data_IF_839560266876
#
_entry.id   IF_839560266876
#
_cell.length_a   1.000
_cell.length_b   1.000
_cell.length_c   1.000
_cell.angle_alpha   90.00
_cell.angle_beta   90.00
_cell.angle_gamma   90.00
#
_symmetry.space_group_name_H-M   'P 1'
#
loop_
_entity.id
_entity.type
_entity.pdbx_description
1 polymer ?
#
# COMPACT_ATOMS: atom_id res chain seq x y z
N UNK A 1 -9.35 -38.45 9.19
CA UNK A 1 -9.26 -36.81 9.50
C UNK A 1 -7.79 -36.40 9.65
N UNK A 2 -7.28 -36.79 10.33
CA UNK A 2 -5.90 -36.90 11.24
C UNK A 2 -5.23 -36.61 9.76
N UNK A 3 -5.09 -38.06 8.72
CA UNK A 3 -4.04 -38.06 7.86
C UNK A 3 -4.03 -37.03 6.63
N UNK A 4 -5.69 -36.89 6.71
CA UNK A 4 -5.90 -35.67 5.68
C UNK A 4 -5.23 -33.98 5.77
N UNK A 5 -5.09 -33.73 7.06
CA UNK A 5 -4.87 -32.49 7.48
C UNK A 5 -3.14 -32.72 8.02
N UNK A 6 -2.44 -33.84 7.77
CA UNK A 6 -1.31 -33.62 7.62
C UNK A 6 -0.29 -33.81 6.05
N UNK A 7 -1.63 -34.21 5.28
CA UNK A 7 -1.39 -33.97 3.87
C UNK A 7 -1.37 -32.48 3.90
N UNK A 8 -2.72 -32.24 3.99
CA UNK A 8 -2.51 -30.09 3.75
C UNK A 8 -1.60 -29.58 3.99
N UNK A 9 -0.59 -29.85 5.15
CA UNK A 9 0.15 -29.26 6.19
C UNK A 9 1.43 -29.73 5.21
N UNK A 10 1.95 -30.97 5.00
CA UNK A 10 3.07 -31.82 4.12
C UNK A 10 2.81 -30.50 2.61
N UNK A 11 1.57 -30.57 2.55
CA UNK A 11 1.53 -29.83 1.23
C UNK A 11 1.77 -28.69 0.96
N UNK A 12 1.81 -27.64 1.61
CA UNK A 12 1.71 -26.66 1.81
C UNK A 12 3.18 -26.43 2.18
N UNK A 13 4.02 -27.08 3.07
CA UNK A 13 5.31 -27.04 3.49
C UNK A 13 6.24 -27.66 2.21
N UNK A 14 5.66 -28.15 1.02
CA UNK A 14 6.43 -28.31 0.04
C UNK A 14 6.15 -27.86 -1.17
N UNK A 15 5.49 -26.98 -1.17
CA UNK A 15 4.77 -25.79 -1.84
C UNK A 15 5.75 -24.59 -1.35
N UNK A 16 6.32 -24.23 -0.29
CA UNK A 16 7.34 -23.06 0.25
C UNK A 16 9.11 -23.75 0.16
N UNK A 17 9.07 -24.87 -0.03
CA UNK A 17 10.24 -25.57 0.01
C UNK A 17 11.02 -25.30 -1.75
N UNK A 18 10.04 -24.89 -2.30
CA UNK A 18 10.75 -25.07 -4.19
C UNK A 18 10.29 -23.08 -4.26
N UNK A 19 10.36 -22.58 -3.64
CA UNK A 19 9.95 -21.23 -4.31
C UNK A 19 11.63 -20.35 -3.79
N UNK A 20 11.32 -20.02 -4.69
CA UNK A 20 13.18 -18.88 -5.00
C UNK A 20 12.23 -17.70 -4.59
N UNK A 21 12.42 -16.97 -3.61
CA UNK A 21 11.68 -15.86 -3.15
C UNK A 21 12.76 -14.70 -3.30
N UNK A 22 12.55 -13.28 -3.08
CA UNK A 22 13.58 -12.56 -2.23
C UNK A 22 12.68 -11.63 -1.27
N UNK A 23 12.87 -11.60 0.04
CA UNK A 23 11.81 -11.16 0.97
C UNK A 23 10.78 -10.07 0.74
N UNK A 24 9.52 -10.26 1.24
CA UNK A 24 8.45 -9.53 0.90
C UNK A 24 8.68 -7.96 1.89
N UNK A 25 9.84 -7.35 1.66
CA UNK A 25 9.84 -5.73 1.59
C UNK A 25 8.84 -4.74 0.55
N UNK A 26 8.06 -4.20 0.97
CA UNK A 26 6.97 -3.55 0.36
C UNK A 26 7.79 -2.37 -0.02
N UNK A 27 7.44 -1.51 -0.91
CA UNK A 27 7.85 -0.22 -1.20
C UNK A 27 6.84 1.22 -1.10
N UNK A 28 6.99 1.53 -0.36
CA UNK A 28 6.36 3.15 0.11
C UNK A 28 5.57 3.30 -1.39
N UNK A 29 4.11 3.89 -1.08
CA UNK A 29 3.36 4.02 -2.56
C UNK A 29 4.04 5.64 -3.00
N UNK A 30 4.68 6.40 -1.97
CA UNK A 30 4.85 7.37 -2.82
C UNK A 30 6.55 7.29 -3.15
N UNK A 31 7.16 6.55 -3.83
CA UNK A 31 8.10 6.24 -3.75
C UNK A 31 8.09 6.79 -5.42
N UNK A 32 9.21 7.26 -6.28
CA UNK A 32 9.16 8.00 -7.19
C UNK A 32 9.24 6.81 -8.33
N UNK A 33 9.70 5.64 -8.34
CA UNK A 33 10.27 4.54 -9.08
C UNK A 33 8.53 4.24 -9.90
N UNK A 34 7.39 3.84 -9.04
CA UNK A 34 5.96 4.23 -9.66
C UNK A 34 5.84 4.97 -10.52
N UNK A 35 5.56 6.04 -10.55
CA UNK A 35 5.87 6.93 -11.79
C UNK A 35 6.86 6.98 -12.95
N UNK A 36 8.32 6.43 -12.79
CA UNK A 36 9.28 6.00 -13.67
C UNK A 36 8.56 4.75 -14.59
N UNK A 37 7.73 3.49 -13.47
CA UNK A 37 7.51 2.31 -14.18
C UNK A 37 6.03 2.92 -15.51
N UNK A 38 5.06 3.75 -14.48
CA UNK A 38 3.90 4.40 -15.33
C UNK A 38 4.47 4.98 -16.25
N UNK A 39 5.41 6.10 -16.54
CA UNK A 39 5.96 6.63 -18.10
C UNK A 39 6.49 5.20 -19.19
N UNK A 40 7.03 4.03 -18.78
CA UNK A 40 7.24 3.13 -19.39
C UNK A 40 6.74 2.02 -19.99
N UNK A 41 5.40 1.97 -19.10
CA UNK A 41 3.95 1.36 -19.51
C UNK A 41 3.33 1.98 -20.48
N UNK A 42 3.33 2.93 -20.40
CA UNK A 42 2.53 4.53 -21.24
C UNK A 42 3.55 4.30 -22.32
N UNK A 43 4.74 4.20 -22.56
CA UNK A 43 5.69 4.27 -23.74
C UNK A 43 5.28 3.14 -24.46
N UNK A 44 4.68 1.87 -23.38
CA UNK A 44 4.82 0.56 -23.95
C UNK A 44 6.02 -0.24 -24.14
N UNK A 45 7.04 0.44 -23.16
CA UNK A 45 8.36 -0.70 -22.73
C UNK A 45 7.97 -1.39 -21.92
N UNK A 46 6.98 -1.64 -21.16
CA UNK A 46 6.70 -2.73 -20.69
C UNK A 46 5.24 -2.96 -20.20
N UNK A 47 4.42 -4.36 -19.45
CA UNK A 47 3.62 -4.34 -19.08
C UNK A 47 3.28 -4.32 -16.79
N UNK A 48 3.37 -3.12 -16.84
CA UNK A 48 3.29 -2.63 -15.32
C UNK A 48 1.74 -2.18 -15.29
N UNK A 49 0.88 -2.90 -14.25
CA UNK A 49 0.22 -2.28 -13.49
C UNK A 49 -0.07 -1.94 -11.89
N UNK A 50 -0.71 -1.09 -11.93
CA UNK A 50 -0.84 0.04 -10.75
C UNK A 50 -1.86 0.11 -10.29
N UNK A 51 -2.79 -1.06 -10.36
CA UNK A 51 -3.75 -1.34 -9.72
C UNK A 51 -3.84 -1.16 -8.03
N UNK A 52 -2.72 -2.71 -8.18
CA UNK A 52 -2.67 -2.47 -6.63
C UNK A 52 -0.90 -1.77 -6.31
N UNK A 53 -0.83 -1.03 -4.88
CA UNK A 53 -0.04 -0.82 -4.33
C UNK A 53 0.17 -0.42 -2.92
N UNK A 54 0.95 -0.60 -1.96
CA UNK A 54 2.19 -0.95 -2.57
C UNK A 54 2.66 -2.49 -3.17
N UNK A 55 3.74 -2.11 -4.23
CA UNK A 55 5.00 -3.67 -4.69
C UNK A 55 5.65 -3.48 -3.94
N UNK A 56 5.97 -4.93 -3.79
CA UNK A 56 7.46 -5.63 -3.43
C UNK A 56 8.95 -5.03 -4.03
N UNK A 57 10.16 -4.59 -3.29
CA UNK A 57 11.12 -4.33 -3.87
C UNK A 57 11.73 -5.21 -5.05
N UNK A 58 11.33 -6.53 -4.97
CA UNK A 58 11.92 -7.77 -6.27
C UNK A 58 10.53 -7.63 -7.38
N UNK A 59 9.63 -7.05 -6.96
CA UNK A 59 8.34 -7.11 -8.07
C UNK A 59 8.59 -5.96 -8.88
N UNK A 60 9.01 -4.87 -8.18
CA UNK A 60 10.03 -3.40 -9.03
C UNK A 60 11.34 -3.89 -9.42
N UNK A 61 12.08 -4.39 -9.48
CA UNK A 61 13.27 -5.03 -9.75
C UNK A 61 13.10 -6.34 -11.02
N UNK A 62 12.37 -6.53 -11.48
CA UNK A 62 11.75 -7.65 -12.12
C UNK A 62 10.97 -6.44 -13.04
N UNK A 63 10.56 -5.48 -12.97
CA UNK A 63 10.45 -4.50 -14.58
C UNK A 63 11.25 -3.31 -14.43
N UNK A 64 11.95 -3.36 -13.62
CA UNK A 64 13.41 -2.37 -13.90
C UNK A 64 14.18 -3.28 -14.94
N UNK A 65 14.55 -4.70 -14.29
CA UNK A 65 14.64 -5.61 -15.12
C UNK A 65 14.12 -5.68 -17.09
N UNK A 66 13.01 -5.93 -17.17
CA UNK A 66 12.38 -5.96 -18.27
C UNK A 66 12.65 -4.82 -18.98
N UNK A 67 12.87 -3.36 -18.58
CA UNK A 67 13.00 -2.55 -19.32
C UNK A 67 14.45 -2.19 -19.87
N UNK A 68 15.31 -2.82 -18.94
CA UNK A 68 16.59 -2.62 -19.28
C UNK A 68 16.94 -3.80 -20.76
N UNK A 69 16.12 -4.84 -20.74
CA UNK A 69 16.13 -5.79 -21.59
C UNK A 69 15.37 -5.21 -23.00
N UNK A 70 14.15 -4.67 -22.90
CA UNK A 70 13.60 -3.84 -23.52
C UNK A 70 14.07 -3.60 -25.47
N UNK A 71 14.42 -4.01 -26.27
CA UNK A 71 14.66 -3.83 -27.34
C UNK A 71 14.39 -1.76 -27.98
N UNK A 72 13.57 -1.53 -27.11
CA UNK A 72 13.19 -0.09 -27.03
C UNK A 72 13.82 1.20 -26.86
N UNK A 73 14.11 1.93 -27.87
CA UNK A 73 15.47 3.08 -27.19
C UNK A 73 15.00 4.06 -25.96
N UNK A 74 15.51 4.06 -24.79
CA UNK A 74 15.32 4.98 -23.89
C UNK A 74 16.50 6.11 -24.35
N UNK A 75 15.26 7.33 -23.90
CA UNK A 75 16.36 8.53 -23.96
C UNK A 75 17.69 8.45 -23.11
N UNK A 76 18.28 9.30 -23.23
CA UNK A 76 19.67 9.69 -22.48
C UNK A 76 18.94 10.13 -20.96
N UNK A 77 18.19 10.70 -20.92
CA UNK A 77 17.62 11.08 -19.35
C UNK A 77 16.48 9.67 -18.81
N UNK A 78 15.99 9.22 -19.54
CA UNK A 78 15.30 7.66 -19.04
C UNK A 78 16.47 6.57 -18.71
N UNK A 79 17.62 6.69 -19.06
CA UNK A 79 19.09 5.76 -19.08
C UNK A 79 19.32 6.23 -17.83
N UNK A 80 19.34 6.75 -17.44
CA UNK A 80 20.00 7.69 -16.06
C UNK A 80 18.92 7.30 -14.79
N UNK A 81 17.78 7.44 -15.18
CA UNK A 81 16.87 7.34 -14.07
C UNK A 81 16.43 5.70 -13.75
N UNK A 82 17.05 5.00 -14.99
CA UNK A 82 17.26 3.52 -14.80
C UNK A 82 18.43 3.26 -14.41
N UNK A 83 19.61 3.89 -14.62
CA UNK A 83 20.86 3.52 -14.16
C UNK A 83 20.45 3.52 -12.21
N UNK A 84 19.90 4.42 -12.18
CA UNK A 84 19.70 5.33 -10.58
C UNK A 84 18.91 4.44 -10.04
N UNK A 85 17.95 3.74 -10.59
CA UNK A 85 16.84 2.96 -9.75
C UNK A 85 17.79 1.38 -9.73
N UNK A 86 18.42 1.04 -10.59
CA UNK A 86 19.47 -0.43 -10.74
C UNK A 86 19.97 -0.21 -9.21
N UNK A 87 20.39 0.83 -8.98
CA UNK A 87 21.43 0.81 -7.86
C UNK A 87 20.49 1.08 -6.44
N UNK A 88 19.51 1.76 -6.42
CA UNK A 88 18.28 1.80 -5.37
C UNK A 88 17.72 0.15 -5.02
N UNK A 89 17.75 -0.77 -5.87
CA UNK A 89 17.02 -1.76 -6.47
C UNK A 89 18.45 -3.12 -6.55
N UNK A 90 19.68 -2.71 -5.70
CA UNK A 90 21.13 -3.35 -6.42
C UNK A 90 20.79 -4.83 -5.46
N UNK A 91 20.38 -5.06 -4.26
CA UNK A 91 20.19 -6.09 -3.79
C UNK A 91 19.41 -7.33 -4.16
N UNK A 92 18.19 -6.91 -5.17
CA UNK A 92 17.22 -7.58 -5.34
C UNK A 92 17.43 -8.55 -6.70
N UNK A 93 18.86 -8.02 -7.03
CA UNK A 93 19.85 -8.97 -8.15
C UNK A 93 20.33 -9.79 -7.05
N UNK A 94 19.67 -10.88 -7.46
CA UNK A 94 20.55 -12.47 -7.06
C UNK A 94 21.73 -12.64 -7.40
N UNK A 95 22.07 -12.17 -9.04
CA UNK A 95 23.65 -12.61 -9.43
C UNK A 95 24.91 -11.57 -8.45
N UNK A 96 24.28 -10.59 -7.87
CA UNK A 96 25.45 -9.62 -6.93
C UNK A 96 25.61 -10.50 -6.05
N UNK A 97 24.48 -10.92 -5.34
CA UNK A 97 24.68 -12.09 -3.77
C UNK A 97 25.49 -13.24 -3.66
N UNK A 98 25.06 -14.14 -5.27
CA UNK A 98 25.83 -15.71 -4.77
C UNK A 98 27.28 -15.25 -5.22
N UNK A 99 28.02 -14.58 -4.97
CA UNK A 99 29.33 -14.64 -5.29
C UNK A 99 29.97 -13.60 -4.44
N UNK A 100 29.62 -13.32 -3.15
CA UNK A 100 30.28 -13.01 -1.75
C UNK A 100 30.33 -13.50 -0.73
N UNK A 101 31.11 -14.51 -0.25
CA UNK A 101 31.65 -15.18 0.17
C UNK A 101 31.84 -14.86 2.05
N UNK A 102 32.13 -13.52 1.65
CA UNK A 102 32.80 -12.24 2.80
C UNK A 102 31.44 -11.89 2.99
N UNK A 103 31.03 -11.55 4.56
CA UNK A 103 30.07 -10.26 5.19
C UNK A 103 30.70 -9.09 5.22
N UNK A 104 30.24 -8.05 4.49
CA UNK A 104 30.37 -6.97 4.29
C UNK A 104 29.36 -6.13 5.23
N UNK A 105 30.51 -5.36 6.08
CA UNK A 105 29.83 -4.05 7.42
C UNK A 105 30.22 -2.67 6.40
N UNK A 106 29.36 -2.10 5.83
CA UNK A 106 29.34 -0.66 5.14
C UNK A 106 28.77 0.11 6.30
N UNK A 107 29.64 1.11 6.34
CA UNK A 107 29.05 2.87 7.71
C UNK A 107 29.85 3.94 6.48
N UNK A 108 29.08 4.56 6.38
CA UNK A 108 29.29 6.27 5.70
C UNK A 108 30.39 5.90 4.26
N UNK A 109 30.27 4.47 4.08
CA UNK A 109 30.98 4.03 2.74
C UNK A 109 29.78 4.43 1.34
N UNK A 110 30.83 5.33 0.24
CA UNK A 110 29.75 5.18 -1.13
C UNK A 110 30.57 4.25 -2.14
N UNK A 111 29.53 2.68 -2.71
CA UNK A 111 30.23 2.13 -3.11
C UNK A 111 29.92 2.85 -4.70
N UNK A 112 30.57 1.53 -5.06
CA UNK A 112 30.56 2.03 -6.61
C UNK A 112 28.87 1.96 -7.77
N UNK A 113 28.36 1.05 -7.42
CA UNK A 113 27.58 0.02 -8.29
C UNK A 113 26.68 0.23 -7.45
N UNK A 114 26.12 0.40 -6.22
CA UNK A 114 25.40 0.88 -5.26
C UNK A 114 24.78 2.45 -5.20
N UNK A 115 23.92 2.23 -3.77
CA UNK A 115 23.54 3.58 -3.40
C UNK A 115 24.43 4.17 -2.24
N UNK A 116 24.76 5.30 -1.78
CA UNK A 116 25.14 5.61 -0.67
C UNK A 116 24.29 5.06 0.73
N UNK A 117 24.32 4.19 1.69
CA UNK A 117 23.61 3.99 2.84
C UNK A 117 24.30 4.50 3.90
N UNK A 118 23.84 5.00 5.04
CA UNK A 118 24.19 5.41 6.19
C UNK A 118 25.20 4.08 6.91
N UNK A 119 24.24 3.10 6.93
CA UNK A 119 24.77 2.00 7.48
C UNK A 119 24.26 0.72 6.66
N UNK A 120 25.17 -0.09 6.40
CA UNK A 120 24.68 -1.44 5.86
C UNK A 120 25.41 -2.81 6.08
N UNK A 121 24.62 -3.61 6.15
CA UNK A 121 25.31 -4.76 6.45
C UNK A 121 24.58 -6.19 5.75
N UNK A 122 25.52 -6.77 5.12
CA UNK A 122 25.27 -8.62 4.43
C UNK A 122 26.19 -9.24 4.47
N UNK A 123 25.59 -10.60 4.33
CA UNK A 123 25.77 -11.82 4.07
C UNK A 123 25.73 -12.29 3.36
N UNK A 124 25.78 -13.94 3.02
CA UNK A 124 24.80 -14.88 1.93
C UNK A 124 23.12 -14.86 2.60
N UNK A 125 23.21 -14.88 3.62
CA UNK A 125 21.67 -14.99 4.35
C UNK A 125 21.02 -13.37 4.89
N UNK A 126 21.64 -12.48 5.18
CA UNK A 126 20.79 -11.86 5.63
C UNK A 126 21.34 -10.50 5.23
N UNK A 127 20.72 -9.60 4.53
CA UNK A 127 21.23 -8.22 4.28
C UNK A 127 20.42 -7.15 5.53
N UNK A 128 20.84 -6.04 6.00
CA UNK A 128 19.84 -4.73 6.40
C UNK A 128 20.50 -3.35 6.09
N UNK A 129 19.85 -2.51 5.64
CA UNK A 129 20.18 -0.87 5.33
C UNK A 129 19.53 -0.08 6.68
N UNK A 130 19.69 0.87 7.00
CA UNK A 130 19.59 2.12 7.92
C UNK A 130 19.89 3.26 7.14
N UNK A 131 18.93 4.08 7.28
CA UNK A 131 19.12 5.36 7.03
C UNK A 131 18.20 6.59 7.80
N UNK A 132 19.04 7.61 8.32
CA UNK A 132 17.99 8.95 8.97
C UNK A 132 17.68 10.06 7.97
N UNK A 133 16.44 9.94 8.25
CA UNK A 133 15.84 10.84 7.59
C UNK A 133 15.93 12.29 8.09
N UNK A 134 16.31 13.25 7.65
CA UNK A 134 16.70 14.47 8.09
C UNK A 134 16.10 15.55 7.13
N UNK A 135 15.20 16.77 7.53
CA UNK A 135 15.00 17.55 6.32
C UNK A 135 14.26 18.98 6.94
N UNK A 136 14.11 19.61 6.61
CA UNK A 136 13.27 21.07 6.66
C UNK A 136 13.11 21.89 5.27
N UNK A 137 11.80 22.45 5.23
CA UNK A 137 11.17 23.32 4.61
C UNK A 137 10.39 24.52 4.97
N UNK A 138 11.00 25.75 4.46
CA UNK A 138 10.36 27.05 4.55
C UNK A 138 9.51 27.15 3.30
N UNK A 139 8.12 27.94 3.74
CA UNK A 139 7.54 28.43 2.42
C UNK A 139 7.21 29.31 2.57
N UNK A 140 6.53 30.28 1.84
CA UNK A 140 5.66 31.58 1.75
C UNK A 140 4.08 31.03 1.16
N UNK A 141 3.16 30.87 1.83
CA UNK A 141 1.61 30.64 1.70
C UNK A 141 0.69 32.50 2.11
N UNK A 142 0.34 32.81 1.08
CA UNK A 142 -0.74 34.17 1.12
C UNK A 142 0.19 35.22 1.82
N UNK A 143 1.92 35.47 1.89
CA UNK A 143 2.95 36.35 2.57
C UNK A 143 3.07 35.13 4.10
N UNK A 144 2.40 34.53 4.57
CA UNK A 144 2.18 33.99 5.89
C UNK A 144 3.71 32.83 5.64
N UNK A 145 4.27 32.29 6.70
CA UNK A 145 5.64 31.92 7.09
C UNK A 145 4.24 30.84 7.27
N UNK A 146 5.28 29.39 6.89
CA UNK A 146 5.82 28.20 7.37
C UNK A 146 6.96 27.74 7.01
N UNK A 147 7.05 26.90 8.14
CA UNK A 147 8.10 26.30 8.64
C UNK A 147 8.35 24.71 8.90
N UNK A 148 8.62 23.90 8.59
CA UNK A 148 8.36 22.13 8.88
C UNK A 148 9.63 21.82 8.67
N UNK A 149 9.56 21.03 9.89
CA UNK A 149 11.07 19.89 9.91
C UNK A 149 10.42 18.74 10.35
N UNK A 150 11.59 17.55 9.94
CA UNK A 150 11.24 16.32 10.29
C UNK A 150 12.27 15.74 10.65
N UNK A 151 12.64 14.69 11.89
CA UNK A 151 13.22 13.70 11.59
C UNK A 151 13.17 12.42 11.51
N UNK A 152 13.92 11.39 11.36
CA UNK A 152 13.38 9.78 11.38
C UNK A 152 14.54 9.09 10.91
N UNK A 153 14.11 8.04 10.75
CA UNK A 153 14.74 6.41 10.53
C UNK A 153 13.72 5.95 9.54
N UNK A 154 14.79 5.31 8.59
CA UNK A 154 14.14 3.97 7.29
C UNK A 154 15.16 3.11 7.43
N UNK A 155 14.41 1.58 7.41
CA UNK A 155 15.42 0.77 7.06
C UNK A 155 14.26 -0.56 6.54
N UNK A 156 15.17 -1.35 6.24
CA UNK A 156 14.83 -2.40 5.52
C UNK A 156 15.65 -3.90 5.50
N UNK A 157 15.06 -5.13 5.81
CA UNK A 157 16.03 -6.03 5.84
C UNK A 157 15.52 -7.08 4.86
N UNK A 158 16.78 -8.20 4.12
CA UNK A 158 15.98 -9.17 4.15
C UNK A 158 16.74 -10.69 4.69
N UNK A 159 15.92 -11.66 4.74
CA UNK A 159 16.34 -12.69 5.99
C UNK A 159 16.36 -13.80 5.08
N UNK A 160 17.25 -14.85 4.53
CA UNK A 160 17.21 -16.33 3.29
C UNK A 160 16.47 -15.55 2.08
N UNK A 161 15.62 -15.97 1.16
CA UNK A 161 15.48 -16.00 -0.04
C UNK A 161 13.66 -15.48 0.08
N UNK A 162 13.11 -15.31 0.93
CA UNK A 162 11.68 -15.69 1.24
C UNK A 162 11.24 -14.29 2.42
N UNK A 163 12.17 -14.15 3.41
CA UNK A 163 11.71 -13.21 4.22
C UNK A 163 12.17 -11.97 3.95
N UNK A 164 11.03 -10.99 4.58
CA UNK A 164 12.02 -9.66 4.74
C UNK A 164 11.00 -8.46 5.08
N UNK A 165 11.56 -6.80 5.55
CA UNK A 165 10.33 -6.25 6.29
C UNK A 165 11.15 -4.85 5.89
N UNK A 166 10.74 -4.07 6.21
CA UNK A 166 10.79 -2.50 6.18
C UNK A 166 10.47 -1.69 7.75
N UNK A 167 10.77 -0.78 7.80
CA UNK A 167 10.49 0.03 9.26
C UNK A 167 10.70 1.40 8.72
N UNK A 168 9.86 2.03 8.59
CA UNK A 168 9.75 4.09 8.59
C UNK A 168 9.10 4.61 9.77
N UNK A 169 10.20 5.61 10.02
CA UNK A 169 9.40 6.09 11.03
C UNK A 169 9.85 7.93 11.08
N UNK A 170 8.90 8.77 10.86
CA UNK A 170 9.49 9.92 10.53
C UNK A 170 8.27 10.82 11.99
N UNK A 171 9.28 11.87 12.31
CA UNK A 171 8.48 12.68 13.78
C UNK A 171 8.79 14.22 12.49
N UNK A 172 7.90 14.75 12.54
CA UNK A 172 7.05 16.01 11.86
C UNK A 172 6.86 17.27 13.01
N UNK A 173 7.36 18.25 12.55
CA UNK A 173 7.13 19.53 13.52
C UNK A 173 6.81 20.36 11.93
N UNK A 174 5.84 21.58 12.46
CA UNK A 174 5.33 22.64 11.82
C UNK A 174 4.85 23.59 12.09
N UNK A 175 5.12 24.72 12.10
CA UNK A 175 4.85 26.44 12.54
C UNK A 175 4.47 27.52 11.12
N UNK A 176 3.35 27.55 11.31
CA UNK A 176 3.09 29.01 10.48
C UNK A 176 1.86 29.38 10.88
N UNK A 177 1.61 30.66 10.37
CA UNK A 177 0.31 31.83 11.02
C UNK A 177 -0.92 31.13 9.88
N UNK A 178 -0.62 30.09 8.98
CA UNK A 178 -1.56 29.63 8.54
C UNK A 178 -1.90 28.21 8.91
N UNK A 179 -1.51 27.97 10.24
CA UNK A 179 -2.60 26.63 10.57
C UNK A 179 -3.54 26.39 11.24
N UNK A 180 -4.36 25.81 10.73
CA UNK A 180 -5.50 25.35 11.65
C UNK A 180 -5.49 24.63 12.49
N UNK A 181 -5.84 25.24 13.59
CA UNK A 181 -6.09 25.01 14.97
C UNK A 181 -7.10 23.47 14.70
N UNK A 182 -6.85 22.54 15.58
CA UNK A 182 -7.99 21.44 15.41
C UNK A 182 -7.65 20.83 13.98
N UNK A 183 -7.09 20.63 13.40
CA UNK A 183 -6.64 19.78 12.74
C UNK A 183 -6.62 18.70 12.78
N UNK A 184 -6.96 17.97 12.11
CA UNK A 184 -7.32 16.17 12.27
C UNK A 184 -6.02 15.50 11.52
N UNK A 185 -6.44 15.71 10.33
CA UNK A 185 -4.96 15.32 9.15
C UNK A 185 -4.39 16.16 8.60
N UNK A 186 -3.15 16.05 7.80
CA UNK A 186 -2.13 16.59 7.18
C UNK A 186 -2.63 16.82 6.19
N UNK A 187 -2.06 17.97 5.26
CA UNK A 187 -2.32 17.99 3.94
C UNK A 187 -1.27 16.48 2.91
N UNK A 188 -0.74 16.08 3.43
CA UNK A 188 0.06 14.81 3.43
C UNK A 188 -0.50 13.73 3.61
N UNK A 189 -0.57 12.59 2.70
CA UNK A 189 -0.76 11.19 3.07
C UNK A 189 -1.86 11.13 4.14
N UNK A 190 -2.77 11.64 4.49
CA UNK A 190 -3.95 11.46 5.86
C UNK A 190 -3.03 11.60 6.83
N UNK A 191 -1.62 11.57 7.67
CA UNK A 191 -1.54 11.61 8.11
C UNK A 191 -1.87 12.00 9.70
N UNK A 192 -2.31 11.50 10.92
CA UNK A 192 -2.88 12.17 11.71
C UNK A 192 -2.44 13.36 12.96
N UNK A 193 -2.81 14.41 13.36
CA UNK A 193 -2.20 15.14 13.77
C UNK A 193 -2.54 14.45 15.68
N UNK A 194 -1.03 14.86 15.76
CA UNK A 194 -1.03 13.76 17.74
C UNK A 194 -1.11 15.32 18.52
N UNK A 195 -0.52 16.06 18.27
CA UNK A 195 -0.68 17.40 19.26
C UNK A 195 -0.73 18.89 18.47
N UNK A 196 -1.79 19.54 18.46
CA UNK A 196 -2.00 20.93 17.61
C UNK A 196 -1.66 21.94 19.24
N UNK A 197 -1.09 22.95 19.10
CA UNK A 197 -0.88 24.24 19.52
C UNK A 197 -1.26 25.42 18.83
N UNK A 198 -1.01 26.58 19.89
CA UNK A 198 -1.41 27.72 18.96
C UNK A 198 -0.49 28.12 17.96
N UNK A 199 0.15 28.08 17.45
CA UNK A 199 1.20 28.27 16.33
C UNK A 199 1.82 27.11 15.79
N UNK A 200 2.25 26.10 16.50
CA UNK A 200 2.56 24.75 15.50
C UNK A 200 1.66 23.58 15.62
N UNK A 201 2.36 22.63 14.81
CA UNK A 201 1.55 21.50 15.48
C UNK A 201 2.60 20.07 15.17
N UNK A 202 2.60 19.10 15.84
CA UNK A 202 3.31 17.88 15.79
C UNK A 202 2.66 16.58 15.19
N UNK A 203 3.23 15.78 14.51
CA UNK A 203 2.88 14.30 14.02
C UNK A 203 3.56 13.38 14.06
N UNK A 204 3.61 12.09 14.02
CA UNK A 204 4.77 11.20 13.35
C UNK A 204 4.07 9.85 12.67
N UNK A 205 4.83 9.97 11.80
CA UNK A 205 4.46 8.56 10.91
C UNK A 205 5.08 7.86 10.97
N UNK A 206 4.56 6.35 11.28
CA UNK A 206 4.80 5.09 11.43
C UNK A 206 4.39 4.29 10.74
N UNK A 207 5.25 3.43 9.81
CA UNK A 207 5.27 2.36 8.93
C UNK A 207 6.11 1.62 8.60
N UNK A 208 5.53 -0.07 8.19
CA UNK A 208 6.29 -0.79 8.43
C UNK A 208 5.57 -2.43 8.25
N UNK A 209 6.57 -3.34 7.64
CA UNK A 209 5.88 -4.60 7.45
C UNK A 209 7.06 -5.69 7.55
N UNK A 210 6.55 -6.77 8.02
CA UNK A 210 7.80 -8.33 7.31
C UNK A 210 6.28 -8.93 6.69
N UNK A 211 7.04 -9.46 6.19
CA UNK A 211 6.41 -10.47 4.81
C UNK A 211 7.48 -11.81 4.56
N UNK A 212 6.64 -12.80 3.50
CA UNK A 212 6.89 -13.56 3.10
C UNK A 212 6.79 -13.51 1.44
N UNK A 213 7.84 -13.62 0.80
CA UNK A 213 7.28 -13.60 -0.48
C UNK A 213 7.90 -14.86 -1.27
N UNK A 214 7.26 -15.21 -2.22
CA UNK A 214 7.57 -16.13 -2.79
C UNK A 214 7.06 -16.62 -4.36
N UNK A 215 7.57 -17.09 -5.65
CA UNK A 215 6.91 -16.72 -6.57
C UNK A 215 5.63 -16.86 -6.99
N UNK A 216 4.87 -17.53 -6.44
CA UNK A 216 3.13 -17.64 -6.42
C UNK A 216 2.55 -17.02 -5.10
N UNK A 217 3.05 -16.54 -3.71
CA UNK A 217 2.29 -15.76 -2.64
C UNK A 217 2.79 -15.20 -1.99
N UNK A 218 2.40 -14.17 -1.80
CA UNK A 218 3.35 -12.87 -0.75
C UNK A 218 2.13 -12.69 0.35
N UNK A 219 2.75 -13.06 1.22
CA UNK A 219 2.01 -12.70 2.79
C UNK A 219 2.49 -11.71 3.62
N UNK A 220 2.10 -10.75 4.24
CA UNK A 220 2.92 -10.09 4.93
C UNK A 220 2.19 -9.58 5.74
N UNK A 221 2.19 -8.95 6.88
CA UNK A 221 1.77 -8.25 8.28
C UNK A 221 2.27 -6.66 8.41
N UNK A 222 1.83 -5.59 9.19
CA UNK A 222 2.42 -4.79 9.09
C UNK A 222 1.29 -3.48 9.32
N UNK A 223 1.88 -1.84 8.94
CA UNK A 223 0.86 -0.86 8.99
C UNK A 223 1.48 -0.58 7.78
N UNK A 224 0.81 0.23 6.92
CA UNK A 224 1.19 0.92 5.83
C UNK A 224 -0.17 1.86 5.25
N UNK A 225 0.39 2.55 3.64
CA UNK A 225 -0.57 3.28 3.14
C UNK A 225 -0.77 2.74 1.72
N UNK A 226 -1.76 2.49 1.49
CA UNK A 226 -2.01 1.41 -0.20
C UNK A 226 -2.82 2.72 -1.15
N UNK A 227 -2.84 2.40 -2.09
CA UNK A 227 -3.48 3.00 -3.32
C UNK A 227 -3.58 1.71 -4.22
N UNK A 228 -5.07 1.83 -4.37
CA UNK A 228 -5.81 0.42 -4.73
C UNK A 228 -6.80 1.05 -6.01
N UNK A 229 -6.23 1.22 -7.61
CA UNK A 229 -7.50 1.99 -8.60
C UNK A 229 -6.11 2.14 -10.14
N UNK A 230 -6.62 2.05 -11.07
CA UNK A 230 -5.70 2.85 -11.68
C UNK A 230 -5.39 4.90 -12.28
N UNK A 231 -6.67 5.24 -11.39
CA UNK A 231 -6.45 6.45 -11.19
C UNK A 231 -5.30 7.29 -10.56
N UNK A 232 -4.65 8.50 -11.39
CA UNK A 232 -3.95 9.11 -10.48
C UNK A 232 -3.51 9.93 -9.81
N UNK A 233 -5.02 11.13 -9.40
CA UNK A 233 -4.99 11.87 -8.52
C UNK A 233 -6.29 11.57 -7.44
N UNK A 234 -6.68 10.83 -8.30
CA UNK A 234 -8.30 10.59 -6.70
C UNK A 234 -8.27 8.89 -7.00
N UNK A 235 -8.47 8.15 -6.01
CA UNK A 235 -8.77 6.79 -6.04
C UNK A 235 -10.05 6.79 -5.44
N UNK A 236 -10.61 5.58 -6.11
CA UNK A 236 -12.31 5.08 -5.72
C UNK A 236 -12.15 4.06 -4.76
N UNK A 237 -11.21 2.90 -4.47
CA UNK A 237 -11.07 2.38 -4.24
C UNK A 237 -10.49 1.90 -2.96
N UNK A 238 -9.36 2.05 -2.75
CA UNK A 238 -8.62 2.27 -1.83
C UNK A 238 -7.45 4.01 -2.23
N UNK A 239 -7.25 5.03 -0.74
CA UNK A 239 -6.16 5.85 -1.42
C UNK A 239 -5.21 6.44 -0.50
N UNK A 240 -3.73 6.52 -0.93
CA UNK A 240 -2.95 6.91 0.02
C UNK A 240 -3.22 8.07 1.28
N UNK A 241 -4.17 8.55 0.73
CA UNK A 241 -5.01 10.30 1.66
C UNK A 241 -5.80 9.24 2.56
N UNK A 242 -6.07 8.45 2.76
CA UNK A 242 -6.36 7.48 4.07
C UNK A 242 -5.35 7.61 5.03
N UNK A 243 -5.80 7.42 6.41
CA UNK A 243 -4.47 7.26 7.10
C UNK A 243 -4.00 5.63 7.18
N UNK A 244 -2.70 5.37 7.32
CA UNK A 244 -2.10 4.26 7.31
C UNK A 244 -2.55 3.83 8.51
N UNK A 245 -3.07 1.97 8.17
CA UNK A 245 -4.09 0.64 9.26
C UNK A 245 -2.76 -0.31 9.36
N UNK A 246 -3.03 -0.79 9.89
CA UNK A 246 -2.16 -2.62 10.96
C UNK A 246 -3.14 -3.42 9.69
N UNK A 247 -2.31 -4.21 8.92
CA UNK A 247 -3.18 -5.12 7.98
C UNK A 247 -2.42 -6.35 8.42
N UNK A 248 -3.29 -7.57 7.28
CA UNK A 248 -3.03 -8.71 7.18
C UNK A 248 -3.66 -8.96 5.65
N UNK A 249 -2.17 -9.02 4.68
CA UNK A 249 -2.29 -9.06 3.43
C UNK A 249 -1.98 -10.63 2.53
N UNK A 250 -2.60 -10.96 1.15
CA UNK A 250 -2.42 -12.49 0.31
C UNK A 250 -2.23 -11.83 -0.78
N UNK A 251 -1.19 -11.74 -1.05
CA UNK A 251 -0.86 -11.91 -2.99
C UNK A 251 -1.15 -13.15 -3.63
N UNK A 252 -1.76 -13.85 -4.26
CA UNK A 252 -1.58 -14.90 -5.09
C UNK A 252 -1.58 -14.57 -6.80
N UNK A 253 -0.12 -14.91 -7.36
CA UNK A 253 -0.07 -14.62 -8.58
C UNK A 253 -0.06 -16.66 -9.34
N UNK A 254 -0.69 -17.02 -9.72
CA UNK A 254 -1.06 -18.77 -10.00
C UNK A 254 -0.53 -18.46 -11.65
N UNK A 255 -0.70 -17.73 -12.23
CA UNK A 255 -0.80 -17.76 -13.53
C UNK A 255 -0.02 -16.42 -13.75
N UNK A 256 0.78 -16.23 -15.05
CA UNK A 256 1.46 -14.74 -15.59
C UNK A 256 0.28 -13.55 -15.95
N UNK A 257 -1.28 -14.10 -16.41
CA UNK A 257 -2.15 -13.06 -16.92
C UNK A 257 -3.62 -13.25 -15.67
N UNK A 258 -2.83 -13.56 -14.32
CA UNK A 258 -4.16 -13.83 -13.47
C UNK A 258 -3.26 -13.69 -12.19
N UNK A 259 -3.84 -12.59 -11.38
CA UNK A 259 -3.21 -12.51 -9.69
C UNK A 259 -4.23 -11.85 -8.99
N UNK A 260 -4.49 -12.45 -7.75
CA UNK A 260 -5.25 -12.49 -6.38
C UNK A 260 -4.68 -11.21 -5.68
N UNK A 261 -5.52 -10.69 -4.60
CA UNK A 261 -4.72 -9.72 -3.89
C UNK A 261 -6.19 -9.25 -2.62
N UNK A 262 -5.60 -9.48 -1.73
CA UNK A 262 -6.59 -9.61 -0.32
C UNK A 262 -5.99 -9.01 0.44
N UNK A 263 -6.84 -7.81 1.20
CA UNK A 263 -6.44 -7.19 2.26
C UNK A 263 -7.62 -7.30 3.89
N UNK A 264 -7.15 -7.33 4.90
CA UNK A 264 -7.76 -6.99 5.93
C UNK A 264 -7.26 -6.52 6.86
N UNK A 265 -8.10 -5.12 6.81
CA UNK A 265 -7.47 -3.75 7.98
C UNK A 265 -8.19 -3.99 9.23
N UNK A 266 -7.23 -2.80 10.36
CA UNK A 266 -8.11 -2.89 11.89
C UNK A 266 -7.76 -1.35 11.28
N UNK A 267 -9.24 -0.69 11.53
CA UNK A 267 -9.69 0.73 11.40
C UNK A 267 -9.57 1.25 12.68
N UNK A 268 -9.44 2.97 12.59
CA UNK A 268 -9.95 3.31 14.32
C UNK A 268 -10.83 4.26 13.69
N UNK A 269 -12.00 3.36 14.73
CA UNK A 269 -13.34 4.39 14.68
C UNK A 269 -13.77 6.43 14.66
N UNK A 270 -12.69 6.33 15.68
CA UNK A 270 -13.05 7.19 16.59
C UNK A 270 -13.88 7.51 17.34
N UNK A 271 -15.23 6.48 17.05
CA UNK A 271 -16.54 6.55 18.36
C UNK A 271 -16.25 6.33 19.08
N UNK A 272 -16.18 6.67 19.99
CA UNK A 272 -15.94 5.90 21.44
C UNK A 272 -17.16 5.38 21.81
N UNK A 273 -17.29 4.39 22.49
CA UNK A 273 -17.78 3.04 23.02
C UNK A 273 -18.30 3.18 24.57
N UNK A 274 -19.59 4.10 24.80
CA UNK A 274 -19.80 4.26 25.99
C UNK A 274 -20.04 3.58 27.12
N UNK A 275 -20.21 2.13 26.45
CA UNK A 275 -20.66 0.46 27.48
C UNK A 275 -19.01 0.45 28.09
N UNK A 276 -18.15 0.52 27.55
CA UNK A 276 -16.34 0.37 27.70
C UNK A 276 -16.00 1.93 28.90
N UNK A 277 -16.71 2.46 28.91
CA UNK A 277 -15.99 3.59 29.91
C UNK A 277 -16.01 3.67 31.41
N UNK A 278 -14.88 3.48 31.97
CA UNK A 278 -14.43 3.40 33.73
C UNK A 278 -13.54 4.59 33.53
N UNK A 279 -13.25 5.03 35.07
CA UNK A 279 -12.96 5.87 35.97
C UNK A 279 -11.45 5.34 36.20
N UNK A 280 -10.46 5.78 36.22
CA UNK A 280 -9.16 5.18 36.30
C UNK A 280 -9.02 5.98 37.49
N UNK A 281 -7.58 5.24 38.08
CA UNK A 281 -7.63 6.12 39.34
C UNK A 281 -6.46 7.51 39.42
N UNK A 282 -6.54 7.49 38.30
CA UNK A 282 -5.88 9.15 37.99
C UNK A 282 -6.01 10.17 38.44
N UNK A 283 -6.13 10.96 39.17
CA UNK A 283 -7.31 12.02 39.52
C UNK A 283 -6.63 13.47 38.83
N UNK A 284 -7.61 14.07 38.08
CA UNK A 284 -7.37 15.20 37.38
C UNK A 284 -7.30 16.36 38.45
N UNK A 285 -6.87 17.28 37.88
CA UNK A 285 -6.22 18.53 38.55
C UNK A 285 -7.66 19.07 39.12
N UNK A 286 -8.97 18.91 39.06
CA UNK A 286 -9.92 18.87 39.74
C UNK A 286 -10.96 18.03 40.69
N UNK A 287 -10.12 17.09 40.77
CA UNK A 287 -10.13 16.13 42.30
C UNK A 287 -11.17 14.87 41.31
N UNK A 288 -11.31 15.04 40.36
CA UNK A 288 -12.25 13.93 39.78
C UNK A 288 -11.25 12.67 39.31
N UNK A 289 -11.59 12.25 38.66
CA UNK A 289 -10.88 10.43 38.03
C UNK A 289 -10.88 11.13 36.71
N UNK A 290 -9.71 10.53 35.75
CA UNK A 290 -9.47 10.08 34.41
C UNK A 290 -10.50 9.49 33.81
N UNK A 291 -11.27 9.28 32.94
CA UNK A 291 -12.01 8.52 32.72
C UNK A 291 -11.24 8.04 30.94
N UNK A 292 -11.69 6.88 31.12
CA UNK A 292 -10.66 5.77 29.88
C UNK A 292 -11.96 6.06 29.11
N UNK A 293 -11.89 6.24 27.83
CA UNK A 293 -12.55 5.89 27.03
C UNK A 293 -12.05 4.88 25.68
N UNK A 294 -12.62 3.93 25.15
CA UNK A 294 -12.53 3.14 24.22
C UNK A 294 -12.85 2.97 22.99
N UNK A 295 -12.37 3.50 21.92
CA UNK A 295 -13.40 3.39 20.38
C UNK A 295 -13.94 1.96 20.03
N UNK A 296 -14.77 2.11 19.32
CA UNK A 296 -15.31 0.98 18.79
C UNK A 296 -14.61 0.64 17.69
N UNK A 297 -14.36 -0.65 17.79
CA UNK A 297 -13.50 -1.68 16.80
C UNK A 297 -14.30 -1.16 15.08
N UNK A 298 -13.30 -1.16 14.48
CA UNK A 298 -13.52 -1.08 13.04
C UNK A 298 -12.92 -1.39 12.03
N UNK A 299 -13.31 -2.43 10.99
CA UNK A 299 -12.13 -3.10 10.21
C UNK A 299 -12.98 -2.93 8.68
N UNK A 300 -11.43 -3.09 7.86
CA UNK A 300 -11.79 -3.38 6.63
C UNK A 300 -11.07 -4.66 6.05
N UNK A 301 -12.18 -4.75 5.04
CA UNK A 301 -11.63 -6.25 4.40
C UNK A 301 -11.98 -5.67 2.73
N UNK A 302 -10.92 -6.47 1.76
CA UNK A 302 -11.01 -6.41 0.18
C UNK A 302 -10.28 -7.30 -0.52
N UNK A 303 -10.66 -7.94 -1.60
CA UNK A 303 -9.82 -8.49 -2.10
C UNK A 303 -10.30 -8.03 -3.66
N UNK A 304 -9.19 -8.42 -4.71
CA UNK A 304 -9.58 -7.77 -6.17
C UNK A 304 -8.98 -9.24 -6.75
N UNK A 305 -9.33 -9.37 -8.03
CA UNK A 305 -8.86 -10.13 -9.20
C UNK A 305 -8.39 -9.25 -10.59
N UNK A 306 -6.95 -9.54 -10.84
CA UNK A 306 -6.75 -8.80 -11.66
C UNK A 306 -6.39 -9.40 -13.01
N UNK A 307 -6.37 -9.51 -14.09
CA UNK A 307 -6.61 -10.06 -15.52
C UNK A 307 -5.88 -8.89 -16.22
N UNK A 308 -4.92 -9.72 -16.37
CA UNK A 308 -4.05 -9.13 -17.99
C UNK A 308 -4.72 -9.50 -19.45
N UNK A 309 -5.52 -8.83 -20.19
CA UNK A 309 -6.30 -9.69 -20.96
C UNK A 309 -5.48 -9.67 -21.99
N UNK A 310 -4.43 -8.66 -22.67
CA UNK A 310 -3.69 -8.49 -23.59
C UNK A 310 -2.59 -7.55 -22.63
N UNK A 311 -1.28 -7.49 -23.83
CA UNK A 311 -0.30 -6.93 -23.60
C UNK A 311 -0.93 -5.46 -23.39
N UNK A 312 -0.52 -4.31 -22.14
CA UNK A 312 -1.31 -3.03 -21.69
C UNK A 312 -2.67 -2.63 -21.76
N UNK A 313 -3.30 -4.13 -21.62
CA UNK A 313 -4.79 -4.05 -21.31
C UNK A 313 -5.03 -5.23 -19.37
N UNK A 314 -5.39 -4.26 -18.77
CA UNK A 314 -5.92 -5.05 -17.55
C UNK A 314 -6.98 -4.37 -16.74
N UNK A 315 -7.63 -5.44 -16.93
CA UNK A 315 -9.06 -5.16 -16.03
C UNK A 315 -8.88 -6.21 -14.61
N UNK A 316 -9.45 -5.48 -13.79
CA UNK A 316 -9.46 -5.83 -12.79
C UNK A 316 -11.25 -5.59 -11.77
N UNK A 317 -11.45 -6.76 -11.19
CA UNK A 317 -12.90 -6.23 -10.41
C UNK A 317 -12.77 -7.03 -8.77
N UNK A 318 -13.38 -6.51 -8.14
CA UNK A 318 -12.91 -6.86 -6.96
C UNK A 318 -14.23 -6.46 -5.84
N UNK A 319 -14.25 -6.69 -4.55
CA UNK A 319 -15.44 -6.19 -3.10
C UNK A 319 -14.40 -5.59 -1.84
N UNK A 320 -15.22 -4.81 -1.68
CA UNK A 320 -14.75 -4.46 -0.26
C UNK A 320 -15.84 -4.71 1.21
N UNK A 321 -15.42 -4.73 2.31
CA UNK A 321 -16.25 -4.57 3.21
C UNK A 321 -15.89 -3.98 4.31
N UNK A 322 -16.47 -2.60 4.77
CA UNK A 322 -16.16 -1.96 6.17
C UNK A 322 -17.04 -2.50 7.24
N UNK A 323 -16.68 -3.06 8.28
CA UNK A 323 -17.56 -3.19 9.10
C UNK A 323 -17.08 -3.40 10.82
N UNK A 324 -18.21 -3.12 11.79
CA UNK A 324 -17.55 -2.43 13.05
C UNK A 324 -18.55 -3.37 14.07
N UNK A 325 -18.24 -2.56 15.41
CA UNK A 325 -19.04 -3.08 16.83
C UNK A 325 -18.56 -4.39 17.13
N UNK A 326 -17.95 -5.29 16.46
CA UNK A 326 -17.55 -6.19 16.74
C UNK A 326 -16.36 -6.62 16.41
N UNK A 327 -15.75 -7.93 17.58
CA UNK A 327 -14.34 -8.14 17.01
C UNK A 327 -14.11 -8.36 15.34
N UNK A 328 -12.80 -9.13 14.57
CA UNK A 328 -12.60 -9.74 13.65
C UNK A 328 -13.52 -10.71 13.03
N UNK A 329 -14.50 -10.73 11.94
CA UNK A 329 -15.58 -11.96 11.67
C UNK A 329 -15.17 -12.64 10.79
N UNK A 330 -14.91 -14.31 11.27
CA UNK A 330 -14.29 -15.44 10.44
C UNK A 330 -14.92 -15.19 9.07
N UNK A 331 -15.72 -14.88 8.35
CA UNK A 331 -16.34 -14.85 7.16
C UNK A 331 -15.47 -13.51 6.25
N UNK A 332 -15.06 -13.05 6.67
CA UNK A 332 -14.04 -11.90 6.21
C UNK A 332 -12.62 -11.89 5.90
N UNK A 333 -12.53 -12.95 7.11
CA UNK A 333 -11.11 -13.36 6.80
C UNK A 333 -10.68 -14.48 6.27
N UNK A 334 -11.84 -14.95 5.34
CA UNK A 334 -11.65 -15.98 4.09
C UNK A 334 -11.46 -15.20 2.98
N UNK A 335 -10.34 -15.69 2.12
CA UNK A 335 -9.71 -14.61 0.96
C UNK A 335 -10.70 -14.83 -0.17
N UNK A 336 -10.99 -15.69 -0.11
CA UNK A 336 -12.10 -16.01 -1.81
C UNK A 336 -12.88 -16.07 -1.79
N UNK A 337 -13.89 -16.08 -0.53
CA UNK A 337 -15.13 -15.62 -0.08
C UNK A 337 -15.70 -14.56 -0.53
N UNK A 338 -16.97 -14.34 -1.27
CA UNK A 338 -18.09 -13.47 -1.71
C UNK A 338 -18.55 -12.53 -0.17
N UNK A 339 -18.34 -11.37 -0.47
CA UNK A 339 -18.64 -10.52 0.89
C UNK A 339 -19.76 -10.39 1.58
N UNK A 340 -20.81 -10.00 -0.21
CA UNK A 340 -22.30 -10.29 -0.16
C UNK A 340 -22.66 -11.37 0.61
N UNK A 341 -22.30 -12.11 0.31
CA UNK A 341 -22.94 -12.99 1.12
C UNK A 341 -22.54 -13.78 2.56
N UNK A 342 -21.58 -13.08 2.76
CA UNK A 342 -20.94 -12.75 4.23
C UNK A 342 -21.75 -12.00 5.24
N UNK A 343 -22.11 -10.89 4.36
CA UNK A 343 -23.52 -9.87 4.88
C UNK A 343 -24.49 -10.69 5.19
N UNK A 344 -24.99 -11.13 4.43
CA UNK A 344 -26.19 -11.90 4.39
C UNK A 344 -26.33 -12.98 5.14
N UNK A 345 -25.40 -13.77 5.58
CA UNK A 345 -25.47 -14.74 6.90
C UNK A 345 -25.24 -14.48 8.39
N UNK A 346 -24.83 -13.03 8.08
CA UNK A 346 -24.95 -12.22 9.63
C UNK A 346 -25.86 -11.58 9.77
N UNK A 347 -26.41 -10.88 8.82
CA UNK A 347 -27.21 -9.82 9.10
C UNK A 347 -28.42 -10.20 8.76
N UNK A 348 -29.23 -11.33 8.25
CA UNK A 348 -29.94 -11.78 7.50
C UNK A 348 -30.33 -11.20 6.20
N UNK A 349 -32.22 -10.98 5.77
CA UNK A 349 -32.33 -10.49 4.12
C UNK A 349 -32.84 -8.86 4.67
N UNK A 350 -32.54 -8.69 5.49
CA UNK A 350 -33.27 -7.33 5.73
C UNK A 350 -32.19 -6.29 6.27
N UNK A 351 -30.82 -6.94 6.24
CA UNK A 351 -29.69 -6.00 6.87
C UNK A 351 -28.94 -4.79 6.97
N UNK A 352 -30.02 -3.56 6.49
CA UNK A 352 -29.94 -2.32 6.20
C UNK A 352 -29.24 -1.99 7.62
N UNK A 353 -28.20 -1.21 8.09
CA UNK A 353 -27.78 -0.50 9.67
C UNK A 353 -27.09 -1.62 10.19
N UNK A 354 -26.92 -2.83 10.23
CA UNK A 354 -26.27 -4.10 11.50
C UNK A 354 -24.60 -4.12 11.28
N UNK A 355 -24.02 -2.75 10.83
CA UNK A 355 -22.64 -2.45 11.65
C UNK A 355 -21.74 -3.14 10.26
N UNK A 356 -21.99 -3.38 8.90
CA UNK A 356 -21.46 -3.81 7.69
C UNK A 356 -22.08 -2.80 6.17
N UNK A 357 -20.80 -2.66 5.82
CA UNK A 357 -21.05 -2.32 4.02
C UNK A 357 -20.59 -2.57 3.20
N UNK A 358 -21.06 -2.86 2.29
CA UNK A 358 -19.64 -4.04 1.29
C UNK A 358 -20.16 -2.82 0.07
N UNK A 359 -18.82 -3.17 -0.93
CA UNK A 359 -19.21 -2.56 -1.81
C UNK A 359 -18.47 -3.41 -3.07
N UNK A 360 -18.80 -3.03 -4.41
CA UNK A 360 -18.31 -4.01 -5.77
C UNK A 360 -17.33 -2.68 -6.10
N UNK A 361 -16.27 -2.97 -7.08
CA UNK A 361 -15.59 -2.03 -7.92
C UNK A 361 -15.07 -3.02 -8.99
N UNK A 362 -14.64 -1.99 -10.00
CA UNK A 362 -14.79 -2.77 -11.38
C UNK A 362 -13.08 -1.24 -11.86
N UNK A 363 -12.30 -2.13 -12.73
CA UNK A 363 -11.26 -0.90 -12.87
C UNK A 363 -10.69 -1.60 -14.21
N UNK A 364 -10.54 -0.36 -15.25
CA UNK A 364 -9.34 -0.96 -16.71
C UNK A 364 -8.61 -0.08 -16.81
N UNK A 365 -7.56 -1.10 -17.33
CA UNK A 365 -6.49 -0.03 -17.50
C UNK A 365 -5.87 -0.43 -19.21
N UNK A 366 -6.07 0.47 -19.62
CA UNK A 366 -5.84 0.28 -21.76
C UNK A 366 -4.59 1.15 -22.24
N UNK A 367 -4.00 0.34 -22.53
CA UNK A 367 -2.29 1.37 -22.99
C UNK A 367 -2.37 0.71 -25.09
N UNK A 368 -3.97 0.87 -25.48
CA UNK A 368 -3.38 0.66 -26.91
C UNK A 368 -2.91 1.04 -27.86
N UNK A 369 -2.80 2.88 -27.61
CA UNK A 369 -2.03 3.71 -28.07
C UNK A 369 -0.60 3.72 -28.10
N UNK A 370 0.53 4.10 -28.84
CA UNK A 370 1.75 4.45 -28.07
C UNK A 370 1.45 5.84 -27.30
N UNK A 371 2.08 6.07 -26.29
CA UNK A 371 2.57 7.49 -25.03
C UNK A 371 1.09 7.91 -25.07
N UNK A 372 -0.28 6.96 -24.85
CA UNK A 372 -1.62 7.01 -24.45
C UNK A 372 -1.76 5.95 -23.99
N UNK A 373 -2.46 5.93 -21.95
CA UNK A 373 -2.88 5.11 -21.52
C UNK A 373 -4.29 5.70 -20.86
N UNK A 374 -5.43 5.02 -20.90
CA UNK A 374 -6.47 5.58 -20.51
C UNK A 374 -6.82 4.06 -19.52
N UNK A 375 -7.35 5.11 -18.11
CA UNK A 375 -8.02 4.09 -17.18
C UNK A 375 -9.37 4.62 -16.96
N UNK A 376 -10.24 3.80 -15.79
CA UNK A 376 -11.49 3.86 -15.61
C UNK A 376 -11.52 3.02 -14.03
N UNK A 377 -12.25 3.94 -13.21
CA UNK A 377 -12.31 2.58 -12.12
C UNK A 377 -14.22 3.30 -12.21
N UNK A 378 -14.56 2.21 -11.52
CA UNK A 378 -16.42 2.15 -11.28
C UNK A 378 -16.74 1.53 -10.01
N UNK A 379 -16.73 2.14 -8.76
CA UNK A 379 -17.08 1.99 -7.78
C UNK A 379 -18.70 1.68 -7.14
N UNK A 380 -19.58 0.92 -6.68
CA UNK A 380 -20.45 0.80 -6.51
C UNK A 380 -21.18 0.34 -4.89
N UNK A 381 -21.69 1.20 -4.41
CA UNK A 381 -21.74 0.90 -2.90
C UNK A 381 -22.54 0.34 -2.96
N UNK A 382 -24.12 0.99 -3.22
CA UNK A 382 -25.48 0.82 -3.13
C UNK A 382 -26.38 0.79 -4.32
N UNK A 383 -26.65 -0.91 -5.20
CA UNK A 383 -26.94 -0.85 -6.25
C UNK A 383 -28.34 -1.61 -6.40
N UNK A 384 -29.23 -1.09 -7.12
CA UNK A 384 -30.67 -1.91 -6.94
C UNK A 384 -31.07 -2.66 -8.83
N UNK A 385 -30.41 -3.37 -9.39
CA UNK A 385 -30.85 -3.32 -10.88
C UNK A 385 -32.15 -2.91 -10.80
N UNK A 386 -33.30 -3.87 -10.21
CA UNK A 386 -34.67 -3.94 -10.47
C UNK A 386 -35.13 -2.59 -10.05
N UNK A 387 -34.46 -1.65 -9.10
CA UNK A 387 -35.58 -0.03 -9.31
C UNK A 387 -34.83 0.35 -9.91
N UNK A 388 -33.23 0.45 -10.94
CA UNK A 388 -32.82 1.34 -11.37
C UNK A 388 -33.53 0.65 -12.98
N UNK A 389 -33.93 -0.48 -13.30
CA UNK A 389 -35.10 -0.64 -14.16
C UNK A 389 -36.52 0.28 -14.55
N UNK A 390 -36.88 0.33 -13.25
CA UNK A 390 -38.14 0.91 -12.76
C UNK A 390 -38.42 2.60 -12.97
N UNK A 391 -36.78 3.15 -12.74
CA UNK A 391 -36.49 4.21 -12.48
C UNK A 391 -36.72 5.25 -11.29
N UNK A 392 -36.72 4.34 -10.05
CA UNK A 392 -36.39 4.75 -8.78
C UNK A 392 -34.93 4.48 -8.62
N UNK A 393 -34.06 5.81 -8.71
CA UNK A 393 -32.61 5.69 -7.86
C UNK A 393 -32.39 6.25 -6.46
N UNK A 394 -33.31 6.43 -5.61
CA UNK A 394 -33.19 6.61 -3.93
C UNK A 394 -32.18 6.18 -3.58
N UNK A 395 -31.03 5.06 -4.17
CA UNK A 395 -29.86 4.33 -2.87
C UNK A 395 -28.93 3.73 -3.94
N UNK A 396 -28.74 4.58 -5.08
CA UNK A 396 -27.92 3.83 -6.45
C UNK A 396 -26.48 5.12 -5.91
N UNK A 397 -25.58 4.29 -5.10
CA UNK A 397 -24.45 5.36 -4.94
C UNK A 397 -23.61 4.43 -5.70
N UNK A 398 -23.25 4.91 -7.00
CA UNK A 398 -22.20 4.49 -7.93
C UNK A 398 -21.24 6.20 -8.20
N UNK A 399 -20.07 5.79 -7.85
CA UNK A 399 -18.72 6.60 -8.24
C UNK A 399 -17.78 5.93 -9.66
N UNK A 400 -17.55 7.12 -10.52
CA UNK A 400 -16.48 6.86 -11.28
C UNK A 400 -15.83 7.37 -11.50
N UNK A 401 -14.61 7.16 -11.95
CA UNK A 401 -13.25 7.64 -12.06
C UNK A 401 -12.68 7.63 -13.99
N UNK A 402 -12.09 8.57 -14.63
CA UNK A 402 -12.08 8.21 -15.79
C UNK A 402 -10.48 9.31 -16.11
N UNK A 403 -9.80 8.36 -16.78
CA UNK A 403 -8.71 9.62 -17.58
C UNK A 403 -7.56 8.71 -18.31
N UNK A 404 -6.76 9.88 -18.38
CA UNK A 404 -5.85 9.38 -19.65
C UNK A 404 -4.34 10.26 -19.25
N UNK A 405 -3.39 9.09 -19.23
CA UNK A 405 -1.97 9.50 -18.74
C UNK A 405 -1.06 9.89 -19.93
N UNK A 406 -0.44 10.35 -20.42
CA UNK A 406 0.20 10.60 -21.52
C UNK A 406 1.69 11.01 -21.74
N UNK A 407 2.75 10.57 -21.96
CA UNK A 407 4.35 11.41 -22.27
C UNK A 407 4.72 11.69 -22.79
N UNK A 408 5.85 12.41 -22.85
CA UNK A 408 6.59 12.82 -24.06
C UNK A 408 5.69 13.49 -25.57
N UNK A 409 4.88 13.92 -25.41
CA UNK A 409 3.82 14.57 -26.34
C UNK A 409 4.82 15.52 -26.92
N UNK A 410 5.43 16.49 -26.45
CA UNK A 410 6.49 17.14 -26.99
C UNK A 410 7.96 16.45 -27.15
N UNK A 411 8.12 16.00 -28.54
CA UNK A 411 9.66 15.75 -29.14
C UNK A 411 10.70 16.71 -28.36
N UNK A 412 11.47 16.33 -27.65
CA UNK A 412 13.07 16.98 -26.99
C UNK A 412 13.01 18.55 -25.91
N UNK A 413 11.91 17.74 -25.18
CA UNK A 413 11.43 18.66 -24.07
C UNK A 413 11.68 17.47 -22.67
#
# INVERSE_FOLDING_TARGET
ILMRKYLLFTLFIIFCSNSYGQGGVYVNVNNTVYEFLEKMNTKGVIDYSKVIMPKTRYEIFDYLSEIKNSPTQLTKIERQELDWYFKEFFYENRNNIVGTADSKLMFLKVPKDDRWNFFEYYDSTFHIVLNPIIGASYGLIYNQTNLKRWTGLSTYFSLGENWGGNFNYRDNWEKGDHLLQNKIFTDETGIEVIKSSEDNIEYSDVNGSVGFESKYVNVAIGKDYFNWGSGNRSQLILSDKAPSFPYIRLDIKPVHWMRFYYIHGFLNSRIPDSSTYYNTQLPNSDSTYVQRKIDRSKFYAAHILEFKIKKRIIFSIGESVVYSDQGPRAGYLIPVIFFRLVDHYYEGTGGFGKGSNSQIFFDLNVGLLKKFNFYGTLFVDEFSLSKFLKGNHDRDHIGYTLGVNTYDLLPNF
#
